data_IF_857541993020
#
_entry.id   IF_857541993020
#
_cell.length_a   1.000
_cell.length_b   1.000
_cell.length_c   1.000
_cell.angle_alpha   90.00
_cell.angle_beta   90.00
_cell.angle_gamma   90.00
#
_symmetry.space_group_name_H-M   'P 1'
#
loop_
_entity.id
_entity.type
_entity.pdbx_description
1 polymer ?
#
# COMPACT_ATOMS: atom_id res chain seq x y z
N UNK A 1 -44.67 31.49 32.58
CA UNK A 1 -45.30 31.92 31.63
C UNK A 1 -45.51 31.14 30.20
N UNK A 2 -46.36 30.37 29.99
CA UNK A 2 -46.34 29.76 28.42
C UNK A 2 -45.40 28.75 28.28
N UNK A 3 -45.36 28.00 28.47
CA UNK A 3 -46.07 26.80 27.94
C UNK A 3 -46.84 26.67 26.38
N UNK A 4 -45.79 25.36 25.76
CA UNK A 4 -46.72 24.29 24.70
C UNK A 4 -45.52 23.55 24.60
N UNK A 5 -46.05 22.03 24.96
CA UNK A 5 -46.85 20.86 24.06
C UNK A 5 -46.25 20.98 23.15
N UNK A 6 -46.20 19.54 22.27
CA UNK A 6 -46.09 18.66 22.87
C UNK A 6 -46.04 17.72 21.12
N UNK A 7 -46.02 16.26 21.74
CA UNK A 7 -46.46 15.10 20.52
C UNK A 7 -44.88 14.23 20.08
N UNK A 8 -44.72 13.30 20.93
CA UNK A 8 -44.78 11.79 20.57
C UNK A 8 -45.24 11.53 19.35
N UNK A 9 -44.49 10.32 19.02
CA UNK A 9 -44.84 9.22 18.54
C UNK A 9 -43.63 8.03 19.04
N UNK A 10 -44.25 6.47 18.92
CA UNK A 10 -42.96 5.77 19.22
C UNK A 10 -43.71 4.61 18.15
N UNK A 11 -42.69 4.12 17.49
CA UNK A 11 -42.96 3.46 15.95
C UNK A 11 -42.58 1.78 16.81
N UNK A 12 -42.84 1.40 17.70
CA UNK A 12 -43.14 -0.13 17.89
C UNK A 12 -43.98 -0.85 18.86
N UNK A 13 -45.34 -0.81 17.87
CA UNK A 13 -46.65 -1.79 18.46
C UNK A 13 -47.28 -2.14 17.35
N UNK A 14 -46.55 -2.64 16.56
CA UNK A 14 -47.14 -3.25 15.00
C UNK A 14 -46.73 -4.48 14.85
N UNK A 15 -46.38 -5.39 16.16
CA UNK A 15 -45.95 -7.00 15.36
C UNK A 15 -46.53 -8.05 16.71
N UNK A 16 -48.12 -7.34 17.30
CA UNK A 16 -48.72 -8.26 18.54
C UNK A 16 -50.37 -8.60 18.21
N UNK A 17 -50.74 -8.51 17.09
CA UNK A 17 -52.09 -8.96 16.80
C UNK A 17 -52.09 -9.45 15.79
N UNK A 18 -51.58 -10.78 15.37
CA UNK A 18 -52.27 -11.82 14.34
C UNK A 18 -51.85 -13.04 14.92
N UNK A 19 -52.66 -13.34 15.82
CA UNK A 19 -52.51 -14.99 16.47
C UNK A 19 -54.01 -14.77 17.13
N UNK A 20 -54.78 -15.32 16.78
CA UNK A 20 -56.26 -15.93 17.08
C UNK A 20 -56.96 -16.45 16.20
N UNK A 21 -57.18 -17.67 15.84
CA UNK A 21 -58.38 -18.64 15.29
C UNK A 21 -57.64 -19.14 13.94
N UNK A 22 -56.64 -20.14 14.19
CA UNK A 22 -56.73 -21.60 14.16
C UNK A 22 -56.04 -22.58 15.37
N UNK A 23 -57.26 -23.34 15.50
CA UNK A 23 -57.22 -24.44 16.40
C UNK A 23 -57.22 -25.52 15.51
N UNK A 24 -56.55 -26.39 14.80
CA UNK A 24 -56.38 -27.71 14.40
C UNK A 24 -55.24 -27.97 14.98
N UNK A 25 -55.44 -29.92 15.35
CA UNK A 25 -54.45 -30.67 15.75
C UNK A 25 -53.17 -30.04 15.28
N UNK A 26 -52.16 -30.07 16.03
CA UNK A 26 -50.65 -30.12 15.11
C UNK A 26 -49.72 -30.76 16.54
N UNK A 27 -49.75 -32.03 16.10
CA UNK A 27 -48.89 -32.71 16.59
C UNK A 27 -47.40 -32.10 17.39
N UNK A 28 -47.27 -32.55 18.57
CA UNK A 28 -46.67 -31.97 19.82
C UNK A 28 -45.02 -32.05 19.21
N UNK A 29 -44.01 -31.80 17.98
CA UNK A 29 -43.08 -31.81 17.07
C UNK A 29 -42.60 -30.41 16.81
N UNK A 30 -42.99 -29.59 16.87
CA UNK A 30 -42.67 -28.12 16.39
C UNK A 30 -42.33 -27.58 17.62
N UNK A 31 -41.84 -27.89 18.80
CA UNK A 31 -41.18 -26.99 19.61
C UNK A 31 -39.80 -26.92 19.53
N UNK A 32 -39.21 -27.60 18.65
CA UNK A 32 -37.26 -27.86 18.68
C UNK A 32 -36.89 -26.95 17.46
N UNK A 33 -38.25 -26.28 16.81
CA UNK A 33 -37.50 -25.80 15.48
C UNK A 33 -37.23 -24.11 15.75
N UNK A 34 -37.86 -23.49 16.55
CA UNK A 34 -37.64 -22.20 17.32
C UNK A 34 -36.42 -21.91 18.40
N UNK A 35 -36.10 -23.31 19.01
CA UNK A 35 -35.17 -23.11 20.46
C UNK A 35 -33.47 -23.16 19.33
N UNK A 36 -33.68 -23.76 18.25
CA UNK A 36 -32.66 -23.95 17.09
C UNK A 36 -32.22 -22.61 16.54
N UNK A 37 -33.28 -21.52 15.93
CA UNK A 37 -33.11 -20.84 15.16
C UNK A 37 -32.69 -19.27 16.22
N UNK A 38 -32.87 -19.78 17.38
CA UNK A 38 -32.71 -18.74 18.82
C UNK A 38 -31.12 -18.88 18.86
N UNK A 39 -30.90 -20.22 19.37
CA UNK A 39 -29.50 -20.39 19.55
C UNK A 39 -28.73 -20.26 17.99
N UNK A 40 -29.08 -20.25 16.81
CA UNK A 40 -28.12 -20.24 15.91
C UNK A 40 -28.38 -18.30 15.78
N UNK A 41 -29.11 -17.47 15.76
CA UNK A 41 -28.86 -16.27 16.34
C UNK A 41 -28.06 -15.77 17.40
N UNK A 42 -28.19 -16.33 18.60
CA UNK A 42 -27.51 -15.94 19.77
C UNK A 42 -25.63 -16.27 19.50
N UNK A 43 -25.43 -17.23 18.87
CA UNK A 43 -24.01 -17.54 18.28
C UNK A 43 -23.45 -16.62 17.26
N UNK A 44 -24.39 -16.06 16.19
CA UNK A 44 -23.92 -14.91 15.37
C UNK A 44 -23.80 -14.17 16.11
N UNK A 45 -24.79 -13.51 16.99
CA UNK A 45 -24.44 -12.15 17.44
C UNK A 45 -23.31 -12.11 18.70
N UNK A 46 -23.44 -13.42 19.01
CA UNK A 46 -21.62 -13.28 20.33
C UNK A 46 -20.59 -13.74 19.38
N UNK A 47 -20.37 -13.90 18.23
CA UNK A 47 -19.62 -14.17 17.23
C UNK A 47 -19.17 -12.60 16.84
N UNK A 48 -20.23 -12.00 16.44
CA UNK A 48 -20.11 -10.79 15.87
C UNK A 48 -19.94 -9.43 17.34
N UNK A 49 -20.21 -9.79 18.40
CA UNK A 49 -19.81 -8.98 19.79
C UNK A 49 -18.14 -8.99 19.89
N UNK A 50 -17.57 -10.04 19.46
CA UNK A 50 -16.56 -10.56 20.08
C UNK A 50 -15.55 -10.97 18.80
N UNK A 51 -15.66 -10.14 17.82
CA UNK A 51 -14.70 -10.53 16.48
C UNK A 51 -13.48 -9.70 17.16
N UNK A 52 -12.22 -10.50 16.69
CA UNK A 52 -11.17 -9.86 16.94
C UNK A 52 -11.20 -8.50 16.46
N UNK A 53 -10.40 -7.51 17.51
CA UNK A 53 -9.72 -6.02 16.88
C UNK A 53 -8.70 -6.66 16.00
N UNK A 54 -9.44 -5.74 14.51
CA UNK A 54 -8.40 -5.95 13.34
C UNK A 54 -7.55 -4.72 13.60
N UNK A 55 -6.03 -5.41 12.92
CA UNK A 55 -4.85 -4.77 13.23
C UNK A 55 -5.10 -2.90 12.83
N UNK A 56 -6.11 -2.46 11.45
CA UNK A 56 -6.58 -1.53 10.95
C UNK A 56 -7.54 -1.17 11.81
N UNK A 57 -8.14 -1.53 13.23
CA UNK A 57 -9.00 -0.59 14.24
C UNK A 57 -8.13 0.25 14.77
N UNK A 58 -6.84 -0.32 15.24
CA UNK A 58 -6.11 0.24 16.16
C UNK A 58 -5.26 1.16 15.07
N UNK A 59 -4.66 0.91 14.07
CA UNK A 59 -3.61 2.00 13.14
C UNK A 59 -4.39 2.40 12.07
N UNK A 60 -3.59 3.46 11.29
CA UNK A 60 -3.96 3.35 9.58
C UNK A 60 -2.43 3.12 9.65
N UNK A 61 -2.73 2.53 8.18
CA UNK A 61 -1.97 1.77 7.45
C UNK A 61 -1.26 2.13 6.21
N UNK A 62 0.27 2.80 5.67
CA UNK A 62 0.48 3.68 4.47
C UNK A 62 1.77 2.59 3.65
N UNK A 63 1.49 2.38 2.96
CA UNK A 63 2.10 1.78 1.57
C UNK A 63 2.87 2.76 1.00
N UNK A 64 4.28 3.07 0.90
CA UNK A 64 4.53 4.43 0.07
C UNK A 64 5.31 3.72 -0.84
N UNK A 65 5.20 4.24 -2.29
CA UNK A 65 5.88 3.52 -3.34
C UNK A 65 6.84 4.75 -3.96
N UNK A 66 7.79 4.99 -4.43
CA UNK A 66 8.19 6.07 -5.51
C UNK A 66 8.61 5.28 -6.95
N UNK A 67 8.51 6.22 -7.94
CA UNK A 67 8.69 5.51 -9.14
C UNK A 67 10.08 5.02 -9.38
N UNK A 68 9.99 3.89 -10.15
CA UNK A 68 10.95 3.27 -9.83
C UNK A 68 11.76 2.41 -8.61
N UNK A 69 11.32 3.18 -7.69
CA UNK A 69 11.76 2.42 -6.36
C UNK A 69 11.10 1.11 -5.81
N UNK A 70 10.51 0.06 -6.90
CA UNK A 70 10.01 -0.88 -6.48
C UNK A 70 8.51 -0.92 -6.15
N UNK A 71 7.87 0.21 -7.24
CA UNK A 71 6.34 0.08 -6.88
C UNK A 71 5.60 -0.84 -6.59
N UNK A 72 5.60 -1.83 -7.72
CA UNK A 72 4.84 -3.00 -8.15
C UNK A 72 5.29 -3.91 -6.92
N UNK A 73 6.33 -4.19 -6.44
CA UNK A 73 6.98 -4.94 -5.07
C UNK A 73 6.40 -4.26 -3.99
N UNK A 74 5.65 -3.42 -4.11
CA UNK A 74 5.38 -2.72 -2.75
C UNK A 74 4.23 -2.83 -2.53
N UNK A 75 2.78 -2.53 -3.69
CA UNK A 75 1.56 -3.24 -3.63
C UNK A 75 1.49 -4.21 -3.45
N UNK A 76 2.05 -5.53 -4.27
CA UNK A 76 2.52 -6.77 -4.03
C UNK A 76 2.36 -7.66 -2.47
N UNK A 77 3.66 -6.69 -2.12
CA UNK A 77 3.66 -7.19 -0.47
C UNK A 77 2.79 -6.60 0.63
N UNK A 78 2.22 -5.51 0.22
CA UNK A 78 1.39 -5.10 1.09
C UNK A 78 -0.39 -5.11 0.93
N UNK A 79 -0.81 -5.96 -0.57
CA UNK A 79 -1.87 -6.33 -0.71
C UNK A 79 -1.52 -7.91 0.15
N UNK A 80 -0.39 -8.62 0.26
CA UNK A 80 -0.52 -9.94 0.81
C UNK A 80 -0.36 -9.80 1.88
N UNK A 81 0.28 -8.98 2.81
CA UNK A 81 0.14 -8.72 3.76
C UNK A 81 -1.07 -8.47 4.64
N UNK A 82 -2.23 -7.37 3.99
CA UNK A 82 -3.39 -7.35 4.60
C UNK A 82 -4.56 -8.83 3.95
N UNK A 83 -4.53 -9.12 2.69
CA UNK A 83 -5.13 -10.06 2.04
C UNK A 83 -5.02 -11.32 3.18
N UNK A 84 -3.69 -11.48 3.34
CA UNK A 84 -3.67 -12.76 4.92
C UNK A 84 -4.38 -12.85 5.95
N UNK A 85 -4.81 -11.68 6.54
CA UNK A 85 -5.32 -11.09 7.67
C UNK A 85 -6.57 -10.66 7.22
N UNK A 86 -7.16 -10.84 6.17
CA UNK A 86 -8.28 -10.98 6.15
C UNK A 86 -8.85 -9.52 5.48
N UNK A 87 -8.29 -9.13 5.21
CA UNK A 87 -8.75 -7.19 4.65
C UNK A 87 -9.44 -7.63 3.08
N UNK A 88 -10.54 -6.64 3.36
CA UNK A 88 -11.22 -6.60 1.93
C UNK A 88 -10.62 -5.88 1.13
N UNK A 89 -10.69 -5.80 -0.21
CA UNK A 89 -10.82 -4.90 -1.75
C UNK A 89 -11.83 -4.25 -1.27
N UNK A 90 -10.81 -2.57 -1.96
CA UNK A 90 -12.23 -1.03 -2.51
C UNK A 90 -13.03 -1.46 -0.83
N UNK A 91 -12.92 -1.78 0.29
CA UNK A 91 -13.40 -1.40 1.70
C UNK A 91 -12.56 -1.48 2.39
N UNK A 92 -11.95 -2.05 2.97
CA UNK A 92 -10.25 -2.54 4.03
C UNK A 92 -9.42 -1.42 3.52
N UNK A 93 -8.86 -1.55 2.04
CA UNK A 93 -7.89 -1.55 1.01
C UNK A 93 -8.14 -0.08 0.14
N UNK A 94 -7.10 0.98 0.20
CA UNK A 94 -7.36 2.07 -0.83
C UNK A 94 -6.19 2.11 -2.04
N UNK A 95 -5.76 2.91 -3.11
CA UNK A 95 -4.71 3.27 -3.19
C UNK A 95 -5.01 4.52 -4.19
N UNK A 96 -3.59 5.30 -4.23
CA UNK A 96 -3.64 6.89 -4.70
C UNK A 96 -2.40 6.62 -4.98
N UNK A 97 -2.50 7.44 -6.33
CA UNK A 97 -1.60 7.70 -7.63
C UNK A 97 -1.72 9.17 -7.69
N UNK A 98 -0.28 10.10 -8.32
CA UNK A 98 0.22 11.08 -8.66
C UNK A 98 0.46 10.93 -9.83
N UNK A 99 -0.21 11.06 -11.71
CA UNK A 99 -1.67 11.90 -11.41
C UNK A 99 -2.07 10.60 -11.30
N UNK A 100 -3.70 10.84 -10.68
CA UNK A 100 -4.49 9.64 -10.68
C UNK A 100 -5.32 9.39 -11.87
N UNK A 101 -4.39 8.07 -12.47
CA UNK A 101 -5.22 7.80 -13.53
C UNK A 101 -6.44 7.30 -13.53
N UNK A 102 -7.31 6.73 -14.53
CA UNK A 102 -8.23 6.00 -14.13
C UNK A 102 -8.68 4.87 -13.72
N UNK A 103 -8.84 4.05 -13.19
CA UNK A 103 -8.84 2.99 -12.46
C UNK A 103 -7.88 2.84 -11.41
N UNK A 104 -7.18 3.67 -11.35
CA UNK A 104 -5.87 3.21 -10.17
C UNK A 104 -5.97 3.89 -9.14
N UNK A 105 -6.81 4.71 -8.90
CA UNK A 105 -6.66 5.44 -7.61
C UNK A 105 -8.23 4.85 -6.67
N UNK A 106 -8.61 4.58 -5.73
CA UNK A 106 -9.75 4.19 -5.61
C UNK A 106 -9.68 4.27 -3.65
N UNK A 107 -11.36 4.30 -3.07
CA UNK A 107 -11.01 4.05 -1.53
C UNK A 107 -10.24 4.96 -0.86
N UNK A 108 -10.30 6.68 -0.99
CA UNK A 108 -9.58 7.36 -0.38
C UNK A 108 -9.24 7.16 1.29
N UNK A 109 -10.66 6.62 1.93
CA UNK A 109 -10.57 6.74 3.52
C UNK A 109 -10.36 5.53 3.86
N UNK A 110 -10.00 4.34 3.59
CA UNK A 110 -9.73 3.04 3.48
C UNK A 110 -8.53 3.34 4.72
N UNK A 111 -8.78 2.22 5.77
CA UNK A 111 -7.69 2.40 7.03
C UNK A 111 -6.17 2.00 6.53
N UNK A 112 -5.91 0.78 5.32
CA UNK A 112 -4.98 0.44 4.60
C UNK A 112 -4.81 1.30 3.12
N UNK A 113 -3.80 2.24 3.12
CA UNK A 113 -3.81 2.66 1.87
C UNK A 113 -2.52 2.24 1.04
N UNK A 114 -2.10 2.46 0.10
CA UNK A 114 -0.80 2.50 -0.68
C UNK A 114 -0.89 3.74 -1.52
N UNK A 115 0.08 4.61 -1.51
CA UNK A 115 0.54 6.21 -2.16
C UNK A 115 1.43 5.79 -2.89
N UNK A 116 1.64 6.16 -4.37
CA UNK A 116 2.34 6.35 -5.76
C UNK A 116 2.77 7.55 -5.49
N UNK A 117 3.80 7.28 -5.92
CA UNK A 117 4.57 9.28 -6.23
C UNK A 117 3.82 10.56 -5.41
N UNK A 118 3.28 10.10 -4.67
CA UNK A 118 2.19 11.24 -3.81
C UNK A 118 3.06 11.80 -2.58
N UNK A 119 3.67 10.69 -1.80
CA UNK A 119 3.91 10.68 -0.41
C UNK A 119 5.02 11.75 -0.52
N UNK A 120 4.90 12.84 0.51
CA UNK A 120 6.11 13.82 0.72
C UNK A 120 6.08 14.29 2.54
N UNK A 121 7.26 15.20 2.48
CA UNK A 121 7.33 15.56 3.75
C UNK A 121 6.57 16.24 4.42
N UNK A 122 5.29 17.32 3.60
CA UNK A 122 4.43 17.90 3.73
C UNK A 122 2.88 17.11 3.71
N UNK A 123 2.69 16.12 3.28
CA UNK A 123 2.07 15.46 2.99
C UNK A 123 2.06 14.10 4.16
N UNK A 124 3.21 13.79 4.67
CA UNK A 124 3.33 13.02 5.86
C UNK A 124 2.46 13.36 7.34
N UNK A 125 3.14 15.31 7.21
CA UNK A 125 2.57 15.62 8.16
C UNK A 125 0.87 15.27 8.30
N UNK A 126 0.66 15.77 7.34
CA UNK A 126 -1.01 15.57 7.18
C UNK A 126 -1.60 14.34 7.14
N UNK A 127 -0.98 13.84 6.92
CA UNK A 127 -1.27 12.17 6.92
C UNK A 127 -1.64 11.53 8.64
N UNK A 128 0.06 11.83 9.63
CA UNK A 128 -0.54 11.45 10.62
C UNK A 128 -1.28 12.75 11.96
N UNK A 129 -1.60 13.95 11.34
CA UNK A 129 -2.45 14.71 11.94
C UNK A 129 -3.85 14.16 11.84
N UNK A 130 -4.43 13.59 10.33
CA UNK A 130 -5.63 12.62 10.19
C UNK A 130 -5.35 11.11 10.84
N UNK A 131 -4.10 10.60 11.39
CA UNK A 131 -4.82 9.58 12.16
C UNK A 131 -4.91 9.52 13.20
N UNK A 132 -4.91 11.06 13.75
CA UNK A 132 -5.20 11.27 15.30
C UNK A 132 -4.33 10.60 16.51
N UNK A 133 -5.64 9.70 17.32
CA UNK A 133 -5.26 8.69 18.37
C UNK A 133 -4.76 7.80 18.14
N UNK A 134 -5.67 7.33 16.58
CA UNK A 134 -4.94 5.66 16.17
C UNK A 134 -3.88 5.88 15.96
N UNK A 135 -3.20 7.26 15.24
CA UNK A 135 -1.45 6.80 14.99
C UNK A 135 -1.57 6.16 13.69
N UNK A 136 -0.53 6.19 12.97
CA UNK A 136 0.02 6.20 11.59
C UNK A 136 1.14 5.10 11.61
N UNK A 137 1.12 3.75 10.65
CA UNK A 137 2.21 3.35 10.56
C UNK A 137 2.86 3.31 9.15
N UNK A 138 3.60 3.89 8.48
CA UNK A 138 4.28 4.08 7.21
C UNK A 138 5.60 2.96 7.19
N UNK A 139 5.42 2.44 5.82
CA UNK A 139 6.57 1.50 5.25
C UNK A 139 6.75 2.04 3.57
N UNK A 140 7.74 2.19 3.19
CA UNK A 140 8.32 2.01 1.66
C UNK A 140 9.68 1.77 1.42
N UNK A 141 9.62 1.17 0.65
CA UNK A 141 11.61 0.91 -0.43
C UNK A 141 11.86 1.90 -0.80
N UNK A 142 13.08 2.19 -0.22
CA UNK A 142 13.72 3.11 -1.33
C UNK A 142 14.70 2.46 -2.00
N UNK A 143 14.78 3.05 -2.89
CA UNK A 143 16.34 2.95 -3.86
C UNK A 143 17.27 3.74 -3.74
N UNK A 144 18.62 3.17 -4.39
CA UNK A 144 19.85 3.81 -4.74
C UNK A 144 19.23 4.95 -5.83
N UNK A 145 18.81 6.70 -5.66
CA UNK A 145 18.25 7.47 -6.61
C UNK A 145 19.20 7.37 -8.33
N UNK A 146 20.37 6.79 -7.92
CA UNK A 146 21.64 7.03 -9.60
C UNK A 146 20.51 5.67 -10.36
N UNK A 147 20.07 4.55 -9.83
CA UNK A 147 20.11 3.58 -10.29
C UNK A 147 18.38 3.37 -10.76
N UNK A 148 17.57 4.25 -10.13
CA UNK A 148 16.14 4.77 -10.34
C UNK A 148 15.78 5.83 -11.15
N UNK A 149 16.93 6.45 -11.72
CA UNK A 149 17.05 7.30 -12.86
C UNK A 149 17.14 6.51 -14.23
N UNK A 150 18.52 5.66 -14.07
CA UNK A 150 18.82 4.54 -15.21
C UNK A 150 17.65 3.78 -15.58
N UNK A 151 16.60 2.74 -14.39
CA UNK A 151 16.14 2.24 -14.50
C UNK A 151 14.75 3.37 -15.30
N UNK A 152 14.45 4.81 -14.91
CA UNK A 152 13.13 5.48 -15.54
C UNK A 152 13.66 5.49 -17.03
N UNK A 153 14.87 5.74 -17.43
CA UNK A 153 15.52 5.78 -19.07
C UNK A 153 15.25 4.68 -19.75
N UNK A 154 15.24 3.83 -19.45
CA UNK A 154 15.56 2.43 -19.44
C UNK A 154 14.42 1.61 -19.93
N UNK A 155 12.70 1.72 -19.08
CA UNK A 155 12.12 1.52 -19.23
C UNK A 155 11.09 2.63 -20.30
N UNK A 156 11.14 3.75 -20.53
CA UNK A 156 10.61 4.64 -20.66
C UNK A 156 11.47 4.76 -22.70
N UNK A 157 12.36 4.54 -23.22
CA UNK A 157 13.11 4.07 -23.87
C UNK A 157 12.32 2.97 -24.83
N UNK A 158 11.98 2.05 -24.10
CA UNK A 158 11.08 0.78 -24.65
C UNK A 158 10.04 0.70 -24.85
N UNK A 159 9.22 2.40 -25.04
CA UNK A 159 8.13 2.59 -25.10
C UNK A 159 7.01 2.29 -24.27
N UNK A 160 7.25 1.94 -23.09
CA UNK A 160 6.50 1.51 -22.02
C UNK A 160 5.88 2.87 -20.86
N UNK A 161 4.52 2.43 -20.40
CA UNK A 161 3.75 3.61 -20.22
C UNK A 161 3.70 4.70 -21.05
N UNK A 162 3.35 4.59 -21.96
CA UNK A 162 3.10 5.71 -22.87
C UNK A 162 2.17 6.90 -22.43
N UNK A 163 0.95 6.46 -21.53
CA UNK A 163 0.42 7.26 -21.32
C UNK A 163 0.76 8.08 -19.84
N UNK A 164 1.90 7.81 -19.76
CA UNK A 164 2.63 8.64 -18.21
C UNK A 164 2.45 10.32 -18.66
N UNK A 165 2.17 11.11 -18.09
CA UNK A 165 1.60 12.30 -17.88
C UNK A 165 3.06 13.14 -17.94
N UNK A 166 3.71 12.54 -17.10
CA UNK A 166 5.29 13.27 -16.99
C UNK A 166 5.99 13.35 -17.94
N UNK A 167 6.08 12.37 -18.98
CA UNK A 167 7.07 11.93 -20.35
C UNK A 167 6.04 13.36 -21.21
N UNK A 168 5.34 13.73 -20.89
CA UNK A 168 4.77 14.91 -22.14
C UNK A 168 6.25 15.86 -22.83
N UNK A 169 6.17 15.85 -23.89
CA UNK A 169 5.22 14.25 -24.96
C UNK A 169 5.54 13.43 -25.15
N UNK A 170 4.08 12.40 -25.30
CA UNK A 170 4.08 11.00 -24.86
C UNK A 170 5.43 10.35 -25.89
N UNK A 171 6.25 9.34 -25.35
CA UNK A 171 7.00 8.59 -26.01
C UNK A 171 8.47 9.35 -26.52
N UNK A 172 8.28 10.55 -26.37
CA UNK A 172 9.62 11.55 -26.47
C UNK A 172 10.75 10.51 -25.81
N UNK A 173 10.93 10.05 -24.86
CA UNK A 173 12.55 9.80 -23.95
C UNK A 173 12.60 8.19 -24.86
N UNK A 174 11.80 7.51 -26.18
CA UNK A 174 11.99 6.61 -26.75
C UNK A 174 12.50 6.99 -28.27
N UNK A 175 12.47 8.12 -28.31
CA UNK A 175 13.47 8.96 -29.33
C UNK A 175 14.71 9.24 -29.00
N UNK A 176 14.95 9.61 -27.63
CA UNK A 176 16.49 10.50 -27.11
C UNK A 176 17.60 9.25 -26.61
N UNK A 177 18.87 9.65 -27.41
CA UNK A 177 20.21 8.96 -27.01
C UNK A 177 20.13 8.88 -25.04
N UNK A 178 20.86 8.10 -25.56
CA UNK A 178 21.41 7.85 -23.57
C UNK A 178 21.70 8.63 -22.64
N UNK A 179 22.36 9.69 -23.12
CA UNK A 179 22.70 10.79 -22.08
C UNK A 179 21.58 11.75 -22.39
N UNK A 180 20.77 12.20 -24.03
CA UNK A 180 19.79 12.41 -23.30
C UNK A 180 18.74 12.93 -22.85
N UNK A 181 18.25 11.11 -22.81
CA UNK A 181 17.07 10.36 -22.07
C UNK A 181 17.55 10.17 -20.99
N UNK A 182 18.48 10.05 -20.16
CA UNK A 182 18.79 9.93 -19.09
C UNK A 182 18.78 11.34 -18.28
N UNK A 183 19.47 12.22 -18.61
CA UNK A 183 18.92 13.68 -18.28
C UNK A 183 17.53 14.33 -18.13
N UNK A 184 17.04 14.04 -19.46
CA UNK A 184 15.38 14.24 -19.31
C UNK A 184 14.92 13.57 -17.88
N UNK A 185 14.97 12.31 -18.25
CA UNK A 185 14.67 11.56 -16.73
C UNK A 185 14.69 12.21 -15.64
N UNK A 186 16.20 12.13 -14.98
CA UNK A 186 16.96 12.82 -14.16
C UNK A 186 15.86 13.63 -13.93
N UNK A 187 15.66 15.19 -14.37
CA UNK A 187 14.86 16.13 -14.17
C UNK A 187 13.52 16.21 -13.72
N UNK A 188 12.69 15.16 -14.42
CA UNK A 188 11.69 14.88 -13.97
C UNK A 188 11.57 14.00 -12.84
N UNK A 189 12.30 12.89 -12.33
CA UNK A 189 12.16 12.30 -11.46
C UNK A 189 12.59 13.28 -10.18
N UNK A 190 13.13 14.40 -10.08
CA UNK A 190 13.86 15.06 -8.87
C UNK A 190 12.80 15.27 -7.82
N UNK A 191 11.44 15.65 -8.16
CA UNK A 191 10.70 15.58 -6.93
C UNK A 191 10.25 14.40 -6.18
N UNK A 192 10.18 13.41 -7.23
CA UNK A 192 9.89 11.91 -6.41
C UNK A 192 11.27 11.66 -5.14
N UNK A 193 12.50 11.89 -6.10
CA UNK A 193 13.89 11.17 -5.30
C UNK A 193 13.59 12.61 -4.33
N UNK A 194 13.53 13.28 -4.21
CA UNK A 194 13.49 14.69 -3.16
C UNK A 194 12.53 14.31 -2.14
N UNK A 195 11.21 13.86 -2.15
CA UNK A 195 10.33 13.56 -1.68
C UNK A 195 10.65 11.98 -1.19
N UNK A 196 11.24 11.13 -1.56
CA UNK A 196 11.90 9.93 -1.09
C UNK A 196 12.98 10.18 -0.12
N UNK A 197 13.79 10.87 -0.20
CA UNK A 197 14.92 11.50 0.55
C UNK A 197 14.31 11.81 1.95
N UNK A 198 13.67 12.99 1.72
CA UNK A 198 13.04 13.96 2.85
C UNK A 198 12.56 12.83 3.59
N UNK A 199 12.02 11.90 3.36
CA UNK A 199 10.95 11.05 4.23
C UNK A 199 12.16 10.18 5.41
N UNK A 200 12.83 9.18 4.29
CA UNK A 200 14.08 8.43 4.63
C UNK A 200 15.21 8.74 4.97
N UNK A 201 15.68 9.66 4.67
CA UNK A 201 16.78 10.04 5.30
C UNK A 201 17.42 10.07 6.69
N UNK A 202 15.93 10.35 7.34
CA UNK A 202 15.70 10.47 8.85
C UNK A 202 14.32 9.71 9.26
N UNK A 203 13.86 8.80 9.29
CA UNK A 203 12.61 8.12 9.24
C UNK A 203 12.18 8.71 10.52
N UNK A 204 10.70 9.18 10.72
CA UNK A 204 10.11 9.39 12.00
C UNK A 204 9.74 7.80 12.77
N UNK A 205 9.76 7.87 14.16
CA UNK A 205 9.46 6.37 15.03
C UNK A 205 7.64 5.94 14.25
N UNK A 206 7.34 5.83 13.65
CA UNK A 206 5.78 5.60 12.65
C UNK A 206 6.25 5.34 11.21
N UNK A 207 7.47 5.56 11.05
CA UNK A 207 8.07 5.16 9.30
C UNK A 207 9.35 4.25 9.74
N UNK A 208 9.00 3.36 8.35
CA UNK A 208 9.77 2.33 8.28
C UNK A 208 10.80 2.54 6.75
N UNK A 209 11.70 2.30 7.15
CA UNK A 209 12.50 2.59 5.38
C UNK A 209 12.79 1.14 5.10
N UNK A 210 12.44 0.53 4.03
CA UNK A 210 13.17 -0.97 3.75
C UNK A 210 14.10 -0.91 2.55
N UNK A 211 15.30 -1.50 2.54
CA UNK A 211 16.30 -1.83 1.47
C UNK A 211 15.88 -2.13 -0.03
N UNK A 212 15.33 -1.61 -0.89
CA UNK A 212 15.40 -2.09 -2.18
C UNK A 212 16.23 -3.34 -2.43
N UNK A 213 17.59 -2.45 -3.04
CA UNK A 213 18.59 -2.99 -3.22
C UNK A 213 18.64 -5.31 -2.12
N UNK A 214 18.47 -4.57 -1.18
CA UNK A 214 18.41 -5.98 -0.06
C UNK A 214 17.15 -6.78 0.01
N UNK A 215 16.42 -6.41 -0.31
CA UNK A 215 15.18 -7.15 -0.80
C UNK A 215 15.43 -7.88 -1.90
N UNK A 216 16.22 -7.43 -2.53
CA UNK A 216 15.71 -8.03 -4.15
C UNK A 216 16.70 -8.73 -4.55
N UNK A 217 18.19 -8.62 -4.06
CA UNK A 217 19.46 -8.96 -4.26
C UNK A 217 19.38 -10.94 -3.81
N UNK A 218 18.39 -11.34 -2.81
CA UNK A 218 18.03 -12.80 -2.25
C UNK A 218 16.92 -13.00 -2.09
N UNK A 219 16.70 -14.03 -1.32
CA UNK A 219 15.42 -14.34 -1.09
C UNK A 219 15.30 -14.44 0.38
N UNK A 220 16.94 -14.48 0.95
CA UNK A 220 16.90 -14.37 2.29
C UNK A 220 17.27 -13.19 2.51
N UNK A 221 17.83 -11.99 1.63
CA UNK A 221 17.66 -10.83 1.70
C UNK A 221 15.96 -10.08 1.79
N UNK A 222 14.83 -10.61 1.00
CA UNK A 222 13.77 -10.86 1.10
C UNK A 222 12.77 -11.00 2.31
N UNK A 223 13.35 -12.04 2.86
CA UNK A 223 12.89 -12.39 4.32
C UNK A 223 13.20 -11.53 5.33
N UNK A 224 14.28 -11.48 5.85
CA UNK A 224 14.97 -10.11 6.32
C UNK A 224 14.35 -8.83 6.65
N UNK A 225 13.70 -8.53 5.45
CA UNK A 225 12.84 -7.38 5.08
C UNK A 225 11.73 -7.08 5.47
N UNK A 226 10.77 -8.45 5.01
CA UNK A 226 9.71 -8.79 5.50
C UNK A 226 9.10 -9.01 7.03
N UNK A 227 10.25 -9.82 7.76
CA UNK A 227 10.22 -9.99 9.15
C UNK A 227 10.74 -8.32 10.04
N UNK A 228 11.40 -7.75 9.73
CA UNK A 228 11.19 -6.17 10.13
C UNK A 228 10.10 -5.34 9.28
N UNK A 229 9.66 -5.54 8.89
CA UNK A 229 8.31 -4.92 8.24
C UNK A 229 7.48 -5.13 8.90
N UNK A 230 6.84 -6.81 9.44
CA UNK A 230 5.32 -7.08 9.92
C UNK A 230 5.66 -7.21 11.31
N UNK A 231 7.10 -7.15 11.52
CA UNK A 231 7.43 -6.46 13.50
C UNK A 231 7.08 -5.03 13.85
N UNK A 232 7.35 -4.49 12.69
CA UNK A 232 7.33 -2.71 13.17
C UNK A 232 5.53 -2.46 12.81
N UNK A 233 4.84 -3.14 11.73
CA UNK A 233 3.62 -2.60 11.03
C UNK A 233 2.64 -2.99 12.47
N UNK A 234 2.48 -4.47 13.25
CA UNK A 234 1.96 -4.89 13.99
C UNK A 234 2.18 -4.76 15.14
N UNK A 235 3.69 -5.20 15.78
CA UNK A 235 4.05 -5.53 17.24
C UNK A 235 3.71 -7.06 17.78
N UNK A 236 2.68 -6.82 18.84
CA UNK A 236 1.79 -7.36 19.11
C UNK A 236 0.19 -8.20 18.99
N UNK A 237 -0.13 -7.05 17.30
CA UNK A 237 -0.96 -7.09 17.50
C UNK A 237 -2.15 -7.90 16.79
N UNK A 238 -1.06 -8.69 16.22
CA UNK A 238 -1.39 -10.24 15.13
C UNK A 238 -0.94 -10.95 16.29
N UNK A 239 -1.31 -12.52 16.22
CA UNK A 239 -0.87 -13.88 16.83
C UNK A 239 0.65 -14.18 16.13
N UNK A 240 1.28 -15.45 16.72
CA UNK A 240 2.07 -15.41 16.00
C UNK A 240 1.94 -16.59 14.69
N UNK A 241 0.87 -17.13 14.87
CA UNK A 241 0.21 -18.08 13.57
C UNK A 241 -0.30 -17.10 12.50
N UNK A 242 -0.97 -16.11 12.83
CA UNK A 242 -1.09 -14.99 11.93
C UNK A 242 0.44 -14.03 11.47
N UNK A 243 1.04 -13.86 11.93
CA UNK A 243 1.95 -13.51 11.62
C UNK A 243 3.35 -14.40 10.71
N UNK A 244 2.84 -15.89 11.27
CA UNK A 244 3.86 -17.28 10.39
C UNK A 244 3.13 -17.21 9.05
N UNK A 245 1.43 -16.68 9.17
CA UNK A 245 0.73 -16.43 7.52
C UNK A 245 1.07 -15.48 6.50
N UNK A 246 0.69 -14.49 7.17
CA UNK A 246 1.27 -13.57 6.83
C UNK A 246 2.64 -13.35 5.40
N UNK A 247 3.74 -14.01 6.64
CA UNK A 247 5.37 -14.13 6.38
C UNK A 247 5.10 -15.37 4.98
N UNK A 248 4.69 -15.75 5.12
CA UNK A 248 4.06 -17.15 4.39
C UNK A 248 3.57 -16.50 3.02
N UNK A 249 2.45 -15.45 2.98
CA UNK A 249 1.92 -14.43 1.65
C UNK A 249 2.66 -13.95 1.17
N UNK A 250 3.64 -12.98 1.69
CA UNK A 250 4.71 -12.06 1.18
C UNK A 250 5.48 -12.49 0.37
N UNK A 251 5.96 -14.15 0.36
CA UNK A 251 6.94 -14.94 -0.18
C UNK A 251 6.44 -15.07 -1.55
N UNK A 252 5.43 -14.66 -2.06
CA UNK A 252 4.37 -14.51 -3.56
C UNK A 252 5.05 -13.18 -4.30
N UNK A 253 6.02 -12.53 -3.42
CA UNK A 253 6.56 -11.58 -4.32
C UNK A 253 7.58 -11.02 -3.87
N UNK A 254 8.49 -12.30 -3.72
CA UNK A 254 9.72 -12.41 -3.42
C UNK A 254 10.30 -13.25 -5.32
N UNK A 255 11.05 -12.00 -6.54
CA UNK A 255 11.33 -11.92 -7.38
C UNK A 255 12.58 -13.16 -7.58
N UNK A 256 12.97 -13.27 -6.42
CA UNK A 256 13.96 -14.83 -6.36
C UNK A 256 13.28 -15.96 -6.61
N UNK A 257 12.16 -16.23 -6.05
CA UNK A 257 11.44 -17.72 -5.74
C UNK A 257 10.40 -17.46 -6.67
N UNK A 258 9.96 -16.53 -6.85
CA UNK A 258 8.82 -16.21 -8.52
C UNK A 258 9.28 -15.38 -9.54
N UNK A 259 10.69 -15.53 -10.07
CA UNK A 259 10.52 -14.58 -11.34
C UNK A 259 9.47 -14.10 -11.86
N UNK A 260 9.56 -12.70 -12.09
CA UNK A 260 8.46 -12.29 -13.05
C UNK A 260 8.31 -13.14 -14.59
N UNK A 261 7.31 -13.31 -15.08
CA UNK A 261 7.33 -14.22 -16.79
C UNK A 261 8.04 -12.80 -17.44
N UNK A 262 8.61 -13.19 -18.22
CA UNK A 262 8.98 -12.37 -19.43
C UNK A 262 8.34 -11.06 -20.29
N UNK A 263 6.93 -11.89 -20.17
CA UNK A 263 6.18 -11.44 -20.71
C UNK A 263 5.95 -10.35 -19.66
N UNK A 264 5.85 -10.23 -18.31
CA UNK A 264 5.64 -9.11 -17.79
C UNK A 264 6.18 -8.01 -18.21
N UNK A 265 5.54 -6.82 -18.67
CA UNK A 265 6.21 -5.69 -19.82
C UNK A 265 7.40 -4.44 -18.49
N UNK A 266 7.50 -4.70 -17.20
CA UNK A 266 7.67 -3.96 -16.62
C UNK A 266 9.11 -4.22 -15.80
N UNK A 267 9.84 -4.85 -16.57
CA UNK A 267 11.04 -5.95 -15.93
C UNK A 267 12.03 -5.05 -17.23
N UNK A 268 13.27 -4.68 -16.65
CA UNK A 268 14.12 -3.84 -17.92
C UNK A 268 15.26 -4.91 -18.06
N UNK A 269 15.68 -4.25 -19.68
CA UNK A 269 16.69 -5.11 -20.00
C UNK A 269 17.98 -4.82 -19.04
N UNK A 270 18.50 -5.65 -18.86
CA UNK A 270 20.18 -5.91 -17.89
C UNK A 270 21.11 -5.19 -18.78
N UNK A 271 21.12 -4.99 -20.21
CA UNK A 271 21.82 -4.58 -21.05
C UNK A 271 21.96 -3.26 -21.23
N UNK A 272 20.62 -2.71 -21.16
CA UNK A 272 20.07 -1.54 -21.26
C UNK A 272 20.67 -0.83 -19.92
N UNK A 273 20.18 -1.37 -18.95
CA UNK A 273 20.84 -0.58 -17.59
C UNK A 273 22.27 -0.48 -17.46
N UNK A 274 23.16 -1.40 -17.88
CA UNK A 274 24.30 -1.27 -17.79
C UNK A 274 25.47 -0.29 -18.44
N UNK A 275 24.84 0.07 -20.03
CA UNK A 275 24.95 0.73 -20.85
C UNK A 275 25.09 2.45 -20.61
N UNK A 276 23.70 2.26 -20.11
CA UNK A 276 23.23 3.63 -19.70
C UNK A 276 24.24 4.51 -18.64
N UNK A 277 24.00 3.64 -17.41
CA UNK A 277 25.13 3.59 -16.49
C UNK A 277 26.83 4.53 -16.68
N UNK A 278 26.71 3.88 -17.87
CA UNK A 278 27.87 4.80 -18.56
C UNK A 278 28.23 5.78 -18.77
N UNK A 279 26.58 6.26 -18.98
CA UNK A 279 26.72 8.02 -18.96
C UNK A 279 26.45 8.83 -18.56
N UNK A 280 25.89 8.48 -17.42
CA UNK A 280 25.85 8.56 -15.77
C UNK A 280 26.68 9.86 -15.10
N UNK A 281 27.92 9.55 -15.61
CA UNK A 281 29.39 10.98 -15.14
C UNK A 281 29.13 11.82 -16.17
N UNK A 282 28.26 11.59 -17.48
CA UNK A 282 28.28 12.66 -18.85
C UNK A 282 27.01 13.64 -18.36
N UNK A 283 25.90 13.63 -16.97
CA UNK A 283 25.00 14.26 -16.88
C UNK A 283 25.69 15.65 -16.65
N UNK A 284 25.07 16.74 -16.90
CA UNK A 284 24.92 18.06 -16.25
C UNK A 284 25.36 17.89 -14.76
N UNK A 285 26.33 18.64 -14.76
CA UNK A 285 27.16 18.52 -13.03
C UNK A 285 26.24 18.83 -12.03
N UNK A 286 25.52 20.50 -12.07
CA UNK A 286 24.50 20.23 -11.21
C UNK A 286 23.24 19.07 -11.19
N UNK A 287 23.05 18.75 -12.19
CA UNK A 287 22.23 17.71 -11.74
C UNK A 287 22.92 16.33 -11.28
N UNK A 288 23.61 16.11 -11.55
CA UNK A 288 24.38 14.75 -11.01
C UNK A 288 24.62 15.16 -9.69
N UNK A 289 24.95 16.00 -9.30
CA UNK A 289 25.65 16.87 -7.55
C UNK A 289 24.37 16.63 -6.10
N UNK A 290 22.82 17.01 -7.27
CA UNK A 290 22.18 16.33 -6.67
C UNK A 290 21.82 15.21 -6.11
N UNK A 291 21.61 14.58 -7.60
CA UNK A 291 21.43 12.97 -7.19
C UNK A 291 22.41 12.27 -6.19
N UNK A 292 23.79 12.72 -6.42
CA UNK A 292 25.05 12.28 -5.77
C UNK A 292 24.47 12.79 -3.88
N UNK A 293 24.13 14.25 -3.63
CA UNK A 293 23.46 14.49 -2.96
C UNK A 293 22.88 13.34 -2.04
N UNK A 294 21.70 13.18 -2.73
CA UNK A 294 20.44 12.48 -2.21
C UNK A 294 21.22 10.84 -1.63
N UNK A 295 22.39 10.49 -2.79
CA UNK A 295 23.14 9.04 -2.23
C UNK A 295 23.59 8.73 -1.06
N UNK A 296 24.19 9.77 -0.93
CA UNK A 296 25.25 10.48 0.49
C UNK A 296 23.74 10.32 1.68
N UNK A 297 23.09 10.81 1.43
CA UNK A 297 21.94 10.90 2.58
C UNK A 297 21.19 10.08 3.00
N UNK A 298 20.76 9.18 2.21
CA UNK A 298 19.93 7.87 1.79
C UNK A 298 21.35 6.83 2.48
N UNK A 299 22.44 6.78 2.22
CA UNK A 299 23.46 5.89 2.85
C UNK A 299 23.91 4.51 1.09
N UNK A 300 23.70 5.32 0.04
CA UNK A 300 24.00 4.63 -0.59
C UNK A 300 25.21 4.55 -1.10
N UNK A 301 26.32 5.82 -0.82
CA UNK A 301 27.68 6.07 -1.34
C UNK A 301 28.67 6.81 -0.26
N UNK A 302 29.57 5.95 -0.26
CA UNK A 302 30.63 6.46 0.93
C UNK A 302 31.04 7.79 1.16
N UNK A 303 30.69 7.64 2.29
CA UNK A 303 30.53 9.19 3.34
C UNK A 303 32.39 9.76 3.00
#
# INVERSE_FOLDING_TARGET
MSMLRAKCWPLLWLLCTYASAVVADVSCEEHDFHATQFLQMTSILNAELHSPLKPWDVHYYLGVAYHKAGTYLMIQVWQSIFHALGAKPLIDMGQWDQPCYPGTCYAPDAPIQVWIDLYSPAKAQKAREAAGERGLRVAGFVRDPVSMIVSAYCYHHRGKELWNFVENPQGIVAQMGPLEGLTFEAQRMLPVVKNMTGIFEHPANDTLRLDYERTTASSDGFDSEMVKLIGFLFEDLISAEERAEVLNATQRADLNRHPANDDDNHSNDPDCKARTREYVPAMPSDLLGQYRSFQQRLGYAPS
#
